data_IF_249244985674
#
_entry.id   IF_249244985674
#
_cell.length_a   1.000
_cell.length_b   1.000
_cell.length_c   1.000
_cell.angle_alpha   90.00
_cell.angle_beta   90.00
_cell.angle_gamma   90.00
#
_symmetry.space_group_name_H-M   'P 1'
#
loop_
_entity.id
_entity.type
_entity.pdbx_description
1 polymer ?
#
# COMPACT_ATOMS: atom_id res chain seq x y z
N UNK A 1 29.31 18.82 26.66
CA UNK A 1 28.32 17.92 27.21
C UNK A 1 26.73 18.11 26.56
N UNK A 2 26.50 18.08 25.61
CA UNK A 2 25.63 17.63 24.83
C UNK A 2 25.39 16.09 25.09
N UNK A 3 24.42 16.02 25.73
CA UNK A 3 23.39 14.77 26.17
C UNK A 3 22.62 14.29 24.95
N UNK A 4 23.37 13.47 24.29
CA UNK A 4 22.76 12.47 23.11
C UNK A 4 21.37 11.74 23.81
N UNK A 5 20.31 12.55 23.28
CA UNK A 5 18.79 11.78 23.60
C UNK A 5 18.63 10.89 22.54
N UNK A 6 19.17 9.77 23.37
CA UNK A 6 18.20 8.59 22.53
C UNK A 6 17.04 8.80 22.79
N UNK A 7 16.58 8.76 22.07
CA UNK A 7 14.77 8.43 21.82
C UNK A 7 14.78 7.09 21.11
N UNK A 8 15.09 6.26 21.47
CA UNK A 8 14.87 4.47 21.31
C UNK A 8 13.13 4.94 21.98
N UNK A 9 12.05 5.41 21.95
CA UNK A 9 10.75 5.05 22.03
C UNK A 9 10.73 3.49 21.39
N UNK A 10 10.68 3.02 22.04
CA UNK A 10 10.13 1.09 21.73
C UNK A 10 8.90 1.36 20.70
N UNK A 11 9.38 1.51 19.36
CA UNK A 11 8.38 1.31 18.52
C UNK A 11 7.86 0.29 18.03
N UNK A 12 6.41 -0.07 18.35
CA UNK A 12 5.87 -1.56 18.29
C UNK A 12 6.11 -2.25 16.64
N UNK A 13 6.21 -3.51 16.58
CA UNK A 13 6.36 -4.08 15.74
C UNK A 13 5.96 -3.66 14.03
N UNK A 14 6.62 -2.99 13.15
CA UNK A 14 6.81 -2.95 12.09
C UNK A 14 5.51 -3.42 11.17
N UNK A 15 5.08 -4.44 11.06
CA UNK A 15 4.26 -5.59 10.33
C UNK A 15 3.61 -6.49 11.31
N UNK A 16 3.00 -6.70 11.41
CA UNK A 16 2.04 -8.13 11.95
C UNK A 16 1.29 -9.18 11.44
N UNK A 17 2.03 -10.25 10.77
CA UNK A 17 1.26 -10.91 9.86
C UNK A 17 1.04 -11.84 10.80
N UNK A 18 -0.68 -12.58 11.12
CA UNK A 18 -1.11 -13.57 11.97
C UNK A 18 -2.54 -14.32 11.35
N UNK A 19 -2.08 -15.61 11.82
CA UNK A 19 -3.46 -16.28 11.66
C UNK A 19 -3.89 -16.49 13.30
N UNK A 20 -5.10 -17.21 13.15
CA UNK A 20 -5.76 -18.23 14.17
C UNK A 20 -4.85 -18.83 15.24
N UNK A 21 -4.12 -20.21 14.28
CA UNK A 21 -3.67 -21.14 15.16
C UNK A 21 -2.32 -21.65 14.37
N UNK A 22 -2.34 -21.69 12.91
CA UNK A 22 -1.46 -22.01 11.90
C UNK A 22 -0.63 -21.13 11.78
N UNK A 23 0.75 -20.61 12.44
CA UNK A 23 1.64 -19.60 12.20
C UNK A 23 2.41 -20.24 10.57
N UNK A 24 2.24 -21.37 9.92
CA UNK A 24 2.67 -21.15 9.11
C UNK A 24 1.57 -20.79 7.65
N UNK A 25 0.77 -20.62 7.84
CA UNK A 25 -0.07 -19.51 6.64
C UNK A 25 0.54 -18.37 6.99
N UNK A 26 0.32 -17.45 7.99
CA UNK A 26 1.23 -16.60 8.33
C UNK A 26 3.05 -16.02 7.22
N UNK A 27 3.23 -16.80 7.55
CA UNK A 27 4.85 -17.36 7.01
C UNK A 27 4.78 -17.46 5.94
N UNK A 28 3.98 -18.13 5.23
CA UNK A 28 4.11 -18.05 3.64
C UNK A 28 3.51 -17.16 3.17
N UNK A 29 2.72 -16.24 3.95
CA UNK A 29 2.49 -14.90 3.31
C UNK A 29 3.42 -14.19 2.94
N UNK A 30 4.27 -13.92 4.62
CA UNK A 30 5.08 -13.13 4.69
C UNK A 30 6.31 -12.90 3.69
N UNK A 31 6.43 -14.41 3.32
CA UNK A 31 7.79 -14.86 2.62
C UNK A 31 6.99 -15.27 0.95
N UNK A 32 5.84 -14.68 0.63
CA UNK A 32 5.45 -14.72 -1.07
C UNK A 32 6.67 -13.83 -1.37
N UNK A 33 6.97 -13.87 -2.90
CA UNK A 33 7.84 -13.65 -3.70
C UNK A 33 7.58 -12.42 -3.68
N UNK A 34 6.16 -11.65 -3.70
CA UNK A 34 5.55 -9.80 -3.70
C UNK A 34 6.53 -9.14 -2.56
N UNK A 35 6.54 -9.68 -1.17
CA UNK A 35 7.36 -9.24 -0.31
C UNK A 35 8.87 -9.07 -0.29
N UNK A 36 9.31 -10.02 -0.95
CA UNK A 36 10.99 -10.12 -1.10
C UNK A 36 11.52 -9.20 -1.98
N UNK A 37 10.96 -8.62 -2.75
CA UNK A 37 11.33 -7.75 -3.94
C UNK A 37 12.04 -8.82 -5.33
N UNK A 38 11.56 -9.78 -5.12
CA UNK A 38 11.87 -10.87 -6.74
C UNK A 38 10.95 -11.34 -8.16
N UNK A 39 11.81 -10.50 -8.93
CA UNK A 39 11.20 -10.78 -10.17
C UNK A 39 11.84 -12.05 -10.29
N UNK A 40 11.32 -13.03 -10.31
CA UNK A 40 11.49 -14.64 -10.27
C UNK A 40 12.21 -15.05 -9.61
N UNK A 41 12.13 -16.59 -9.88
CA UNK A 41 12.48 -18.10 -9.11
C UNK A 41 11.46 -18.33 -7.93
N UNK A 42 10.99 -18.84 -7.73
CA UNK A 42 9.90 -19.93 -6.99
C UNK A 42 10.96 -20.70 -5.94
N UNK A 43 11.44 -20.68 -5.09
CA UNK A 43 12.39 -21.63 -4.42
C UNK A 43 11.53 -22.91 -4.35
N UNK A 44 11.84 -23.36 -5.66
CA UNK A 44 11.00 -25.13 -5.12
C UNK A 44 11.71 -25.95 -4.28
N UNK A 45 11.04 -25.26 -2.61
CA UNK A 45 11.17 -26.29 -1.25
C UNK A 45 10.68 -25.41 -0.77
N UNK A 46 9.68 -25.41 -0.19
CA UNK A 46 8.58 -24.62 1.37
C UNK A 46 9.02 -25.57 1.71
N UNK A 47 10.00 -26.68 2.31
CA UNK A 47 9.40 -27.88 3.42
C UNK A 47 10.31 -27.47 4.43
N UNK A 48 11.19 -26.76 4.42
CA UNK A 48 12.30 -26.98 5.17
C UNK A 48 12.40 -25.27 6.02
N UNK A 49 12.09 -24.34 5.38
CA UNK A 49 12.51 -23.31 6.26
C UNK A 49 12.09 -23.10 7.46
N UNK A 50 12.97 -22.77 8.55
CA UNK A 50 12.77 -22.44 9.79
C UNK A 50 11.57 -21.40 10.03
N UNK A 51 10.34 -21.43 11.18
CA UNK A 51 9.68 -20.95 11.28
C UNK A 51 10.27 -19.76 11.72
N UNK A 52 10.98 -18.44 11.53
CA UNK A 52 11.51 -17.46 12.13
C UNK A 52 10.52 -16.89 12.05
N UNK A 53 9.85 -16.45 13.39
CA UNK A 53 8.95 -15.38 13.85
C UNK A 53 9.12 -14.54 13.39
N UNK A 54 10.16 -13.91 12.84
CA UNK A 54 10.30 -12.28 12.35
C UNK A 54 11.03 -12.69 10.83
N UNK A 55 11.33 -12.22 9.64
CA UNK A 55 11.94 -11.34 8.77
C UNK A 55 11.71 -9.57 8.78
N UNK A 56 13.18 -9.11 8.17
CA UNK A 56 13.40 -7.98 7.36
C UNK A 56 12.45 -7.77 6.29
N UNK A 57 11.63 -6.98 6.08
CA UNK A 57 11.08 -6.61 5.01
C UNK A 57 11.66 -5.09 4.01
N UNK A 58 11.99 -5.21 3.53
CA UNK A 58 12.54 -3.60 2.65
C UNK A 58 11.94 -3.65 1.52
N UNK A 59 11.66 -2.25 0.98
CA UNK A 59 11.21 -1.79 0.16
C UNK A 59 11.75 -0.46 -0.58
N UNK A 60 12.04 -0.14 -2.03
CA UNK A 60 12.21 1.07 -2.76
C UNK A 60 11.43 1.23 -3.22
N UNK A 61 11.15 2.62 -3.30
CA UNK A 61 10.18 2.83 -4.49
C UNK A 61 11.13 4.46 -4.92
N UNK A 62 10.76 4.91 -6.40
CA UNK A 62 11.78 6.08 -7.27
C UNK A 62 11.78 7.37 -5.69
N UNK A 63 11.03 7.04 -4.84
CA UNK A 63 10.84 8.63 -4.08
C UNK A 63 11.57 8.30 -2.52
N UNK A 64 11.30 7.37 -2.15
CA UNK A 64 11.87 6.60 -0.83
C UNK A 64 12.15 5.19 -0.57
N UNK A 65 13.27 4.63 0.08
CA UNK A 65 13.47 3.54 1.11
C UNK A 65 13.36 3.15 2.03
N UNK A 66 12.23 2.36 2.79
CA UNK A 66 12.23 1.73 3.78
C UNK A 66 12.10 0.57 4.38
N UNK A 67 12.60 -0.30 5.03
CA UNK A 67 12.65 -1.15 6.04
C UNK A 67 11.97 -1.50 7.38
N UNK A 68 11.16 -2.51 7.21
CA UNK A 68 10.85 -2.80 8.62
C UNK A 68 10.68 -4.33 8.95
N UNK A 69 10.46 -5.05 10.57
CA UNK A 69 10.40 -5.97 10.71
C UNK A 69 9.26 -6.56 10.69
N UNK A 70 8.66 -7.86 10.07
CA UNK A 70 7.28 -8.13 9.41
C UNK A 70 7.50 -9.42 10.81
N UNK A 71 7.06 -10.01 11.80
CA UNK A 71 6.48 -10.92 12.73
C UNK A 71 5.27 -11.58 12.09
N UNK A 72 5.47 -13.08 12.69
CA UNK A 72 4.41 -13.92 12.01
C UNK A 72 4.12 -14.87 13.14
N UNK A 73 3.02 -14.46 13.76
CA UNK A 73 2.47 -14.89 15.11
C UNK A 73 1.07 -15.70 14.76
N UNK A 74 0.60 -16.69 15.73
CA UNK A 74 -0.81 -17.08 16.66
C UNK A 74 -1.59 -15.87 16.98
N UNK A 75 -2.80 -15.86 17.38
CA UNK A 75 -3.64 -14.62 17.80
C UNK A 75 -4.03 -15.86 18.60
N UNK A 76 -4.15 -16.99 18.86
CA UNK A 76 -4.40 -17.68 20.22
C UNK A 76 -3.67 -17.90 21.46
N UNK A 77 -2.10 -18.01 20.97
CA UNK A 77 -0.97 -17.76 22.06
C UNK A 77 -1.02 -16.69 22.87
N UNK A 78 -1.88 -15.92 23.28
CA UNK A 78 -2.14 -14.73 24.22
C UNK A 78 -0.77 -14.90 25.15
N UNK A 79 -0.73 -13.28 25.02
CA UNK A 79 -0.25 -12.82 26.25
C UNK A 79 1.63 -12.61 25.32
N UNK A 80 1.71 -11.63 24.49
CA UNK A 80 3.07 -10.91 24.33
C UNK A 80 3.34 -10.19 22.86
N UNK A 81 2.16 -10.31 22.37
CA UNK A 81 2.43 -10.10 20.57
C UNK A 81 2.44 -8.45 20.87
N UNK A 82 1.98 -7.61 21.87
CA UNK A 82 1.89 -5.91 21.35
C UNK A 82 2.22 -5.71 22.99
N UNK A 83 3.12 -6.42 23.47
CA UNK A 83 4.19 -6.23 24.61
C UNK A 83 4.86 -4.92 24.30
N UNK A 84 5.58 -4.70 22.86
CA UNK A 84 5.90 -3.88 22.79
C UNK A 84 5.06 -2.87 21.97
N UNK A 85 4.19 -2.44 21.98
CA UNK A 85 2.91 -1.90 21.34
C UNK A 85 2.42 -2.49 20.03
N UNK A 86 1.64 -1.25 19.65
CA UNK A 86 0.55 -1.87 18.53
C UNK A 86 1.96 -1.70 17.59
N UNK A 87 0.70 -2.79 16.47
CA UNK A 87 2.26 -2.99 15.02
C UNK A 87 2.07 -1.84 14.20
N UNK A 88 2.46 -0.84 13.38
CA UNK A 88 2.02 -0.15 12.21
C UNK A 88 1.44 -0.42 11.40
N UNK A 89 1.33 -2.09 10.92
CA UNK A 89 0.65 -2.96 10.08
C UNK A 89 0.18 -4.02 10.53
N UNK A 90 -0.86 -4.44 10.02
CA UNK A 90 -1.60 -5.15 10.58
C UNK A 90 -1.86 -6.34 9.65
N UNK A 91 -1.93 -7.91 9.21
CA UNK A 91 -2.77 -8.43 8.44
C UNK A 91 -2.78 -10.04 8.80
N UNK A 92 -4.03 -10.07 8.84
CA UNK A 92 -4.64 -11.33 9.39
C UNK A 92 -5.05 -12.33 8.05
N UNK A 93 -4.63 -13.60 8.66
CA UNK A 93 -5.11 -14.63 7.27
C UNK A 93 -5.51 -15.77 7.74
N UNK A 94 -6.50 -16.55 7.00
CA UNK A 94 -7.14 -17.18 6.90
C UNK A 94 -7.16 -18.35 6.18
N UNK A 95 -7.68 -19.95 6.08
CA UNK A 95 -8.10 -20.81 5.12
C UNK A 95 -9.24 -20.73 4.52
N UNK A 96 -9.62 -20.25 3.44
CA UNK A 96 -10.78 -19.89 3.26
C UNK A 96 -11.60 -21.11 2.67
N UNK A 97 -10.83 -22.33 2.61
CA UNK A 97 -11.69 -23.77 2.54
C UNK A 97 -12.05 -24.47 4.06
N UNK A 98 -11.92 -23.31 4.98
CA UNK A 98 -12.21 -24.07 6.38
C UNK A 98 -12.65 -22.72 7.56
N UNK A 99 -14.05 -23.00 7.44
CA UNK A 99 -14.98 -21.99 8.04
C UNK A 99 -14.87 -21.60 9.53
N UNK A 100 -13.39 -22.72 10.21
CA UNK A 100 -13.80 -22.96 11.37
C UNK A 100 -12.32 -21.88 11.67
N UNK A 101 -11.52 -21.72 10.53
CA UNK A 101 -10.66 -21.04 10.84
C UNK A 101 -10.82 -19.46 10.70
N UNK A 102 -11.72 -18.88 10.09
CA UNK A 102 -12.24 -17.51 10.00
C UNK A 102 -13.09 -17.55 11.16
N UNK A 103 -13.90 -18.89 11.69
CA UNK A 103 -14.48 -17.79 13.03
C UNK A 103 -13.50 -18.16 14.24
N UNK A 104 -12.16 -18.87 14.16
CA UNK A 104 -11.37 -18.45 15.38
C UNK A 104 -10.40 -17.39 14.78
N UNK A 105 -10.39 -17.07 13.56
CA UNK A 105 -9.92 -15.61 13.81
C UNK A 105 -10.72 -14.74 13.95
N UNK A 106 -11.79 -14.59 13.79
CA UNK A 106 -12.84 -13.58 13.81
C UNK A 106 -12.93 -12.88 15.57
N UNK A 107 -13.03 -14.24 16.30
CA UNK A 107 -12.96 -14.78 17.77
C UNK A 107 -11.55 -13.79 18.30
N UNK A 108 -10.62 -14.47 17.94
CA UNK A 108 -9.22 -13.35 18.49
C UNK A 108 -9.08 -12.22 18.12
N UNK A 109 -9.55 -11.75 17.18
CA UNK A 109 -9.56 -10.08 16.30
C UNK A 109 -10.47 -9.27 17.37
N UNK A 110 -11.86 -10.06 17.45
CA UNK A 110 -12.91 -9.68 18.57
C UNK A 110 -12.74 -9.37 20.14
N UNK A 111 -11.40 -9.83 20.38
CA UNK A 111 -10.88 -10.19 21.44
C UNK A 111 -10.41 -8.63 22.34
N UNK A 112 -11.30 -8.38 23.42
CA UNK A 112 -10.40 -6.66 23.82
C UNK A 112 -9.03 -6.56 23.72
N UNK A 113 -7.82 -7.59 24.11
CA UNK A 113 -6.75 -7.35 23.62
C UNK A 113 -6.39 -7.17 22.27
N UNK A 114 -6.79 -7.62 21.33
CA UNK A 114 -6.22 -7.47 19.91
C UNK A 114 -7.09 -6.45 19.43
N UNK A 115 -8.61 -6.27 19.63
CA UNK A 115 -9.45 -5.08 18.74
C UNK A 115 -8.79 -3.96 19.73
N UNK A 116 -8.52 -3.36 21.17
CA UNK A 116 -7.35 -2.48 21.28
C UNK A 116 -6.17 -2.25 20.91
N UNK A 117 -5.43 -3.13 20.95
CA UNK A 117 -4.11 -2.86 20.05
C UNK A 117 -4.40 -2.57 18.37
N UNK A 118 -5.07 -3.41 17.92
CA UNK A 118 -5.31 -2.55 16.26
C UNK A 118 -6.17 -2.03 16.27
N UNK A 119 -7.05 -1.39 17.22
CA UNK A 119 -7.63 -0.03 17.12
C UNK A 119 -7.10 1.38 16.61
N UNK A 120 -6.30 1.97 16.78
CA UNK A 120 -5.43 2.84 16.55
C UNK A 120 -4.62 3.13 14.89
N UNK A 121 -4.10 1.48 14.51
CA UNK A 121 -3.44 0.47 13.25
C UNK A 121 -4.50 1.26 11.72
N UNK A 122 -3.42 1.67 11.25
CA UNK A 122 -4.14 2.48 9.93
C UNK A 122 -4.01 1.33 9.29
N UNK A 123 -3.18 1.14 8.66
CA UNK A 123 -3.49 -0.57 7.52
C UNK A 123 -3.52 -1.87 8.30
N UNK A 124 -5.31 -2.20 8.12
CA UNK A 124 -5.50 -3.23 8.91
C UNK A 124 -6.05 -4.38 7.52
N UNK A 125 -5.49 -5.28 7.26
CA UNK A 125 -6.46 -6.58 6.19
C UNK A 125 -6.41 -8.04 6.81
N UNK A 126 -7.31 -8.37 5.98
CA UNK A 126 -7.61 -9.86 6.36
C UNK A 126 -7.47 -10.80 5.25
N UNK A 127 -6.73 -11.51 4.68
CA UNK A 127 -6.66 -12.64 3.82
C UNK A 127 -7.13 -13.48 3.76
N UNK A 128 -7.92 -14.00 2.91
CA UNK A 128 -8.72 -14.85 2.62
C UNK A 128 -7.63 -15.97 1.90
N UNK A 129 -7.48 -17.47 1.93
CA UNK A 129 -6.42 -17.88 1.67
C UNK A 129 -7.26 -19.22 0.66
N UNK A 130 -7.50 -19.21 -0.57
CA UNK A 130 -8.12 -20.11 -1.30
C UNK A 130 -7.33 -21.38 -1.43
N UNK A 131 -6.42 -21.34 -1.66
CA UNK A 131 -5.15 -22.64 -2.34
C UNK A 131 -5.40 -22.36 -3.88
N UNK A 132 -5.09 -23.45 -4.52
CA UNK A 132 -5.29 -23.31 -5.62
C UNK A 132 -6.72 -23.95 -6.73
N UNK A 133 -7.27 -24.54 -5.69
CA UNK A 133 -8.54 -25.15 -5.87
C UNK A 133 -9.78 -24.49 -6.38
N UNK A 134 -9.39 -23.79 -5.35
CA UNK A 134 -10.74 -22.39 -5.38
C UNK A 134 -10.43 -21.52 -5.60
N UNK A 135 -9.02 -21.02 -5.62
CA UNK A 135 -8.80 -19.70 -6.34
C UNK A 135 -8.65 -19.32 -7.73
N UNK A 136 -9.52 -20.36 -8.73
CA UNK A 136 -9.64 -19.76 -9.63
C UNK A 136 -11.46 -19.26 -10.16
N UNK A 137 -11.77 -18.91 -8.37
CA UNK A 137 -13.10 -18.38 -8.46
C UNK A 137 -12.99 -17.43 -8.04
N UNK A 138 -13.21 -16.01 -8.34
CA UNK A 138 -13.55 -15.11 -7.28
C UNK A 138 -14.62 -15.73 -6.35
N UNK A 139 -14.51 -15.57 -5.15
CA UNK A 139 -15.39 -16.40 -4.38
C UNK A 139 -17.04 -15.29 -4.42
N UNK A 140 -16.71 -13.91 -3.93
CA UNK A 140 -17.76 -12.77 -4.61
C UNK A 140 -18.41 -13.09 -5.50
N UNK A 141 -17.60 -12.98 -6.18
CA UNK A 141 -18.18 -12.69 -7.71
C UNK A 141 -18.97 -14.11 -8.44
N UNK A 142 -19.27 -15.53 -7.76
CA UNK A 142 -19.73 -16.52 -7.84
C UNK A 142 -21.30 -16.64 -7.42
N UNK A 143 -22.23 -15.57 -7.18
CA UNK A 143 -23.35 -14.95 -6.99
C UNK A 143 -24.30 -15.52 -5.92
N UNK A 144 -23.62 -15.70 -4.78
CA UNK A 144 -23.79 -16.49 -3.64
C UNK A 144 -23.33 -15.66 -2.61
N UNK A 145 -24.31 -14.11 -2.58
CA UNK A 145 -24.27 -13.09 -1.50
C UNK A 145 -24.62 -13.83 0.11
N UNK A 146 -25.39 -14.72 0.06
CA UNK A 146 -25.47 -15.66 1.25
C UNK A 146 -24.28 -16.59 1.37
N UNK A 147 -23.16 -16.46 0.85
CA UNK A 147 -22.05 -17.60 1.34
C UNK A 147 -21.55 -17.32 2.79
N UNK A 148 -20.72 -18.06 3.39
CA UNK A 148 -19.93 -17.64 4.83
C UNK A 148 -18.75 -16.85 4.58
N UNK A 149 -18.16 -16.74 3.03
CA UNK A 149 -17.20 -16.01 2.51
C UNK A 149 -17.45 -14.42 2.17
N UNK A 150 -19.00 -14.26 1.99
CA UNK A 150 -19.51 -13.11 1.50
C UNK A 150 -19.92 -12.23 3.37
N UNK A 151 -20.31 -13.03 3.90
CA UNK A 151 -20.01 -12.37 5.64
C UNK A 151 -18.90 -11.74 6.18
N UNK A 152 -18.00 -12.80 5.59
CA UNK A 152 -16.13 -12.39 5.83
C UNK A 152 -16.02 -10.83 5.84
N UNK A 153 -16.33 -10.66 4.11
CA UNK A 153 -15.98 -9.36 3.74
C UNK A 153 -16.49 -8.22 4.37
N UNK A 154 -18.14 -8.52 4.93
CA UNK A 154 -19.23 -7.80 5.67
C UNK A 154 -18.48 -7.38 6.76
N UNK A 155 -17.97 -8.61 7.50
CA UNK A 155 -17.49 -8.28 8.30
C UNK A 155 -16.52 -7.23 8.52
N UNK A 156 -15.12 -7.38 7.40
CA UNK A 156 -14.21 -6.68 7.56
C UNK A 156 -14.48 -5.32 7.23
N UNK A 157 -15.11 -5.06 6.47
CA UNK A 157 -15.86 -3.51 5.43
C UNK A 157 -16.53 -2.88 6.91
N UNK A 158 -17.17 -3.66 7.61
CA UNK A 158 -17.79 -2.63 9.04
C UNK A 158 -16.95 -2.53 10.13
N UNK A 159 -15.57 -2.63 10.24
CA UNK A 159 -14.75 -2.87 11.13
C UNK A 159 -13.66 -1.98 10.31
N UNK A 160 -13.14 -1.64 9.16
CA UNK A 160 -12.29 -1.13 8.64
C UNK A 160 -11.29 -1.94 8.80
N UNK A 161 -11.47 -3.35 7.91
CA UNK A 161 -10.49 -4.46 7.97
C UNK A 161 -10.43 -4.53 6.24
N UNK A 162 -9.30 -4.27 5.05
CA UNK A 162 -9.42 -4.52 4.20
C UNK A 162 -9.31 -5.94 3.67
N UNK A 163 -10.32 -6.47 3.02
CA UNK A 163 -10.63 -7.94 2.68
C UNK A 163 -10.01 -8.21 1.42
N UNK A 164 -8.81 -8.98 1.54
CA UNK A 164 -8.08 -9.54 0.24
C UNK A 164 -8.18 -11.47 -0.18
N UNK A 165 -8.62 -11.54 -1.19
CA UNK A 165 -8.71 -12.91 -1.64
C UNK A 165 -7.10 -13.27 -1.65
N UNK A 166 -6.35 -14.92 -1.64
CA UNK A 166 -4.82 -15.17 -1.39
C UNK A 166 -4.96 -16.11 -2.27
N UNK A 167 -3.80 -16.24 -2.82
CA UNK A 167 -3.28 -18.12 -2.97
C UNK A 167 -2.02 -18.53 -2.34
N UNK A 168 -2.04 -18.13 -1.15
CA UNK A 168 -0.02 -18.51 -0.81
C UNK A 168 0.41 -19.69 -1.28
N UNK A 169 0.55 -20.65 -2.36
CA UNK A 169 0.47 -22.23 -2.48
C UNK A 169 0.80 -22.04 -4.13
N UNK A 170 0.62 -20.72 -4.90
CA UNK A 170 0.68 -20.81 -6.15
C UNK A 170 0.94 -19.24 -6.51
N UNK A 171 1.68 -18.78 -6.75
CA UNK A 171 2.07 -17.24 -7.36
C UNK A 171 1.39 -16.90 -8.65
N UNK A 172 1.12 -17.80 -9.52
CA UNK A 172 0.53 -17.69 -11.12
C UNK A 172 -0.96 -17.39 -10.61
N UNK A 173 -1.24 -18.28 -9.55
CA UNK A 173 -3.21 -18.41 -9.66
C UNK A 173 -3.20 -16.86 -8.87
N UNK A 174 -2.47 -16.74 -8.00
CA UNK A 174 -2.67 -15.33 -6.80
C UNK A 174 -2.50 -14.20 -7.61
N UNK A 175 -1.62 -14.17 -8.67
CA UNK A 175 -1.85 -12.67 -9.36
C UNK A 175 -2.92 -12.71 -10.43
N UNK A 176 -3.43 -13.75 -10.83
CA UNK A 176 -5.04 -13.81 -11.44
C UNK A 176 -6.22 -13.48 -10.63
N UNK A 177 -5.61 -13.32 -9.18
CA UNK A 177 -7.30 -12.85 -8.45
C UNK A 177 -7.98 -11.70 -8.47
N UNK A 178 -9.03 -11.74 -8.96
CA UNK A 178 -9.88 -10.37 -9.24
C UNK A 178 -11.06 -11.06 -7.94
N UNK A 179 -11.34 -9.92 -7.40
CA UNK A 179 -12.95 -9.12 -6.50
C UNK A 179 -13.23 -7.98 -6.85
N UNK A 180 -14.42 -8.13 -7.34
CA UNK A 180 -15.42 -6.87 -8.50
C UNK A 180 -14.96 -6.07 -8.94
N UNK A 181 -13.55 -6.78 -9.90
CA UNK A 181 -12.99 -5.92 -10.78
C UNK A 181 -11.66 -5.43 -10.53
N UNK A 182 -11.40 -5.71 -9.35
CA UNK A 182 -10.22 -5.34 -8.95
C UNK A 182 -8.70 -6.11 -8.59
N UNK A 183 -7.68 -6.19 -8.64
CA UNK A 183 -6.69 -7.19 -8.46
C UNK A 183 -6.53 -7.40 -7.38
N UNK A 184 -6.52 -9.04 -7.09
CA UNK A 184 -6.32 -9.07 -5.46
C UNK A 184 -4.93 -10.14 -5.47
N UNK A 185 -4.90 -10.94 -4.30
CA UNK A 185 -3.80 -11.78 -3.93
C UNK A 185 -2.69 -10.79 -3.13
N UNK A 186 -1.27 -11.46 -2.99
CA UNK A 186 0.03 -11.42 -2.42
C UNK A 186 0.35 -9.91 -2.42
N UNK A 187 0.44 -9.44 -4.15
CA UNK A 187 0.48 -7.88 -4.97
C UNK A 187 -0.13 -6.61 -4.11
N UNK A 188 -1.85 -7.10 -3.88
CA UNK A 188 -2.47 -6.22 -3.47
C UNK A 188 -1.95 -6.00 -2.05
N UNK A 189 -1.72 -6.85 -0.91
CA UNK A 189 -1.34 -6.56 0.03
C UNK A 189 0.04 -5.85 0.46
N UNK A 190 0.74 -5.70 -0.69
CA UNK A 190 2.22 -5.35 -0.71
C UNK A 190 1.46 -3.96 -0.64
N UNK A 191 0.43 -3.37 -2.04
CA UNK A 191 0.17 -2.33 -2.17
C UNK A 191 0.14 -1.46 -1.45
N UNK A 192 -0.60 -2.19 -0.44
CA UNK A 192 -1.75 -1.44 0.64
C UNK A 192 -0.50 -1.08 1.53
N UNK A 193 0.46 -1.97 2.16
CA UNK A 193 1.47 -1.78 3.07
C UNK A 193 2.39 -0.76 2.45
N UNK A 194 2.43 -0.24 0.99
CA UNK A 194 3.64 0.37 0.17
C UNK A 194 2.91 2.14 0.55
N UNK A 195 1.33 2.14 0.59
CA UNK A 195 1.17 3.17 0.72
C UNK A 195 0.62 3.85 2.16
N UNK A 196 1.52 3.06 3.24
CA UNK A 196 1.50 3.23 4.64
C UNK A 196 2.74 4.65 4.76
N UNK A 197 2.67 5.44 5.84
CA UNK A 197 4.04 6.11 5.77
C UNK A 197 4.56 5.72 6.67
N UNK A 198 5.09 4.94 6.57
CA UNK A 198 6.53 3.82 7.47
C UNK A 198 6.90 5.20 8.24
N UNK A 199 7.38 4.90 9.38
CA UNK A 199 8.48 5.87 10.33
C UNK A 199 9.97 5.58 10.21
N UNK A 200 10.56 6.59 9.72
CA UNK A 200 12.01 6.40 9.63
C UNK A 200 12.21 6.23 8.08
N UNK A 201 11.09 6.46 7.19
CA UNK A 201 11.17 6.36 5.68
C UNK A 201 12.05 7.47 5.23
N UNK A 202 13.20 7.07 4.35
CA UNK A 202 14.73 7.99 4.02
C UNK A 202 14.10 7.89 2.88
N UNK A 203 13.43 9.67 1.66
CA UNK A 203 13.22 10.63 1.02
C UNK A 203 14.72 10.22 0.23
N UNK A 204 14.28 9.37 -0.73
CA UNK A 204 15.48 9.60 -2.04
C UNK A 204 15.19 10.87 -2.79
N UNK A 205 16.84 11.44 -2.88
CA UNK A 205 16.65 12.43 -3.95
C UNK A 205 16.08 12.04 -5.13
N UNK A 206 15.75 12.99 -6.14
CA UNK A 206 14.95 12.73 -7.09
C UNK A 206 16.62 12.66 -8.43
N UNK A 207 16.20 11.54 -9.12
CA UNK A 207 17.09 11.92 -10.00
C UNK A 207 17.25 13.15 -11.04
N UNK A 208 18.45 14.15 -10.79
CA UNK A 208 17.81 15.29 -10.95
C UNK A 208 18.50 16.52 -10.01
N UNK A 209 17.98 16.42 -8.61
CA UNK A 209 18.09 16.97 -7.28
C UNK A 209 19.36 17.09 -6.46
N UNK A 210 20.42 16.40 -7.76
CA UNK A 210 21.96 16.64 -7.17
C UNK A 210 22.52 18.06 -7.72
N UNK A 211 21.88 18.91 -8.78
CA UNK A 211 22.47 19.94 -8.78
C UNK A 211 21.52 21.33 -7.66
N UNK A 212 23.04 21.12 -6.96
CA UNK A 212 22.77 22.65 -5.90
C UNK A 212 21.94 23.76 -6.86
N UNK A 213 20.93 23.56 -7.27
CA UNK A 213 20.01 25.07 -7.32
C UNK A 213 19.37 25.96 -6.08
N UNK A 214 21.02 27.11 -6.00
CA UNK A 214 20.28 27.62 -4.85
C UNK A 214 18.87 27.68 -4.16
N UNK A 215 18.64 28.09 -3.16
CA UNK A 215 17.53 28.31 -2.72
C UNK A 215 16.79 29.74 -3.34
N UNK A 216 17.87 30.38 -3.84
CA UNK A 216 17.31 31.64 -4.96
C UNK A 216 16.43 31.07 -5.94
N UNK A 217 17.21 30.33 -6.47
CA UNK A 217 16.31 29.42 -7.83
C UNK A 217 15.07 28.41 -7.75
N UNK A 218 14.99 27.59 -6.58
CA UNK A 218 13.91 27.60 -6.15
C UNK A 218 12.75 28.22 -5.77
N UNK A 219 13.12 29.51 -5.22
CA UNK A 219 11.91 30.40 -4.92
C UNK A 219 11.55 31.71 -6.12
N UNK A 220 12.49 31.79 -6.76
CA UNK A 220 12.35 32.19 -8.35
C UNK A 220 11.21 31.18 -9.41
N UNK A 221 11.43 30.22 -9.12
CA UNK A 221 10.43 29.08 -9.92
C UNK A 221 8.78 29.17 -9.60
N UNK A 222 9.37 29.28 -8.08
CA UNK A 222 7.77 29.02 -7.40
C UNK A 222 7.12 30.24 -7.36
N UNK A 223 7.92 31.78 -7.69
CA UNK A 223 7.15 33.01 -7.84
C UNK A 223 7.46 33.10 -9.33
N UNK A 224 7.75 32.57 -10.39
CA UNK A 224 7.56 32.96 -11.59
C UNK A 224 5.91 32.07 -12.19
N UNK A 225 5.64 30.87 -11.31
CA UNK A 225 4.60 29.69 -11.56
C UNK A 225 3.23 30.25 -11.24
N UNK A 226 4.08 31.09 -9.64
CA UNK A 226 2.66 31.97 -9.16
C UNK A 226 2.19 33.24 -10.03
N UNK A 227 2.92 33.66 -10.60
CA UNK A 227 2.88 35.05 -11.76
C UNK A 227 2.21 34.64 -12.27
N UNK A 228 2.34 33.63 -12.99
CA UNK A 228 1.74 32.46 -14.47
C UNK A 228 0.20 32.02 -13.72
N UNK A 229 0.01 31.94 -12.91
CA UNK A 229 -1.40 31.80 -12.53
C UNK A 229 -2.00 32.53 -11.96
N UNK A 230 -1.85 33.72 -11.31
CA UNK A 230 -2.26 34.73 -11.39
C UNK A 230 -2.79 35.41 -12.50
N UNK A 231 -1.92 35.42 -13.76
CA UNK A 231 -1.85 36.13 -15.41
C UNK A 231 -3.20 34.99 -16.04
N UNK A 232 -3.24 34.31 -16.07
CA UNK A 232 -4.10 32.98 -15.93
C UNK A 232 -5.35 33.74 -15.42
N UNK A 233 -5.86 33.32 -14.04
CA UNK A 233 -6.68 33.96 -13.52
C UNK A 233 -7.41 35.18 -13.77
N UNK A 234 -6.46 36.34 -14.01
CA UNK A 234 -6.73 37.55 -14.35
C UNK A 234 -6.99 37.94 -15.68
N UNK A 235 -6.71 37.22 -17.09
CA UNK A 235 -6.87 37.15 -18.25
C UNK A 235 -8.58 36.20 -18.43
N UNK A 236 -8.87 34.99 -17.55
CA UNK A 236 -10.37 34.56 -16.90
C UNK A 236 -11.04 35.11 -16.64
N UNK A 237 -10.67 36.30 -15.98
CA UNK A 237 -11.72 36.97 -15.47
C UNK A 237 -11.63 38.33 -16.34
N UNK A 238 -10.86 38.62 -17.39
CA UNK A 238 -11.20 39.57 -18.26
C UNK A 238 -12.01 38.84 -19.33
N UNK A 239 -11.53 37.67 -19.66
CA UNK A 239 -12.73 36.75 -21.17
C UNK A 239 -14.15 36.71 -20.60
N UNK A 240 -14.03 36.57 -19.11
CA UNK A 240 -15.72 36.47 -18.86
C UNK A 240 -16.79 37.52 -19.44
N UNK A 241 -16.12 38.78 -19.52
CA UNK A 241 -16.78 39.73 -20.37
C UNK A 241 -16.96 39.63 -21.88
N UNK A 242 -16.01 38.83 -22.48
CA UNK A 242 -16.01 39.03 -23.87
C UNK A 242 -16.42 38.06 -24.83
N UNK A 243 -17.46 38.81 -25.79
CA UNK A 243 -17.76 37.95 -26.71
C UNK A 243 -16.68 37.16 -27.11
N UNK A 244 -17.59 35.81 -27.53
CA UNK A 244 -16.88 34.50 -27.79
C UNK A 244 -15.95 34.31 -28.90
N UNK A 245 -16.15 35.05 -30.02
CA UNK A 245 -14.93 34.69 -30.70
C UNK A 245 -13.44 35.79 -30.55
N UNK A 246 -13.95 36.87 -29.48
CA UNK A 246 -12.73 37.38 -28.70
C UNK A 246 -12.42 36.70 -27.82
N UNK A 247 -12.89 35.78 -27.08
CA UNK A 247 -12.51 34.66 -26.13
C UNK A 247 -11.46 33.57 -26.75
N UNK A 248 -11.91 33.52 -27.76
CA UNK A 248 -11.45 32.12 -28.40
C UNK A 248 -9.74 32.39 -29.06
N UNK A 249 -9.89 33.85 -29.64
CA UNK A 249 -8.73 34.70 -29.82
C UNK A 249 -7.63 34.70 -28.49
N UNK A 250 -8.11 35.08 -27.95
CA UNK A 250 -7.70 35.40 -26.20
C UNK A 250 -6.62 34.34 -26.10
N UNK A 251 -7.91 32.79 -26.21
CA UNK A 251 -7.29 31.85 -25.24
C UNK A 251 -6.30 31.05 -26.35
N UNK A 252 -6.38 31.06 -27.50
CA UNK A 252 -4.87 30.85 -28.23
C UNK A 252 -3.95 31.67 -28.01
N UNK A 253 -3.63 33.24 -27.76
CA UNK A 253 -2.85 33.76 -27.06
C UNK A 253 -1.99 32.87 -26.64
N UNK A 254 -2.93 33.37 -25.30
CA UNK A 254 -2.37 32.44 -24.06
C UNK A 254 -1.96 31.16 -24.06
N UNK A 255 -2.25 30.38 -24.85
CA UNK A 255 -2.12 28.53 -25.04
C UNK A 255 -0.52 29.17 -25.76
N UNK A 256 -0.42 29.67 -26.95
CA UNK A 256 1.15 29.95 -27.19
C UNK A 256 2.08 30.81 -25.81
N UNK A 257 1.74 31.71 -24.97
CA UNK A 257 2.71 31.90 -24.23
C UNK A 257 3.41 30.96 -23.13
N UNK A 258 1.75 29.81 -22.73
CA UNK A 258 2.11 29.07 -22.01
C UNK A 258 3.05 27.67 -22.60
N UNK A 259 2.56 27.67 -24.07
CA UNK A 259 3.39 26.24 -24.80
C UNK A 259 5.18 26.91 -24.34
N UNK A 260 5.68 28.25 -24.80
CA UNK A 260 6.45 28.81 -24.99
C UNK A 260 7.11 28.94 -23.28
N UNK A 261 6.49 29.25 -22.16
CA UNK A 261 7.11 28.78 -20.87
C UNK A 261 7.49 27.47 -20.67
N UNK A 262 6.70 26.48 -21.02
CA UNK A 262 6.88 25.22 -20.88
C UNK A 262 8.14 24.46 -21.47
N UNK A 263 8.67 25.45 -22.10
CA UNK A 263 9.79 24.16 -23.66
C UNK A 263 9.18 23.79 -24.33
N UNK A 264 7.24 23.78 -24.51
CA UNK A 264 7.45 22.51 -25.50
C UNK A 264 7.69 23.70 -26.61
N UNK A 265 8.66 23.50 -27.43
CA UNK A 265 8.83 24.09 -28.46
C UNK A 265 8.33 23.00 -29.22
N UNK A 266 8.09 23.07 -30.61
CA UNK A 266 7.93 22.27 -32.01
C UNK A 266 9.21 21.77 -32.48
N UNK A 267 9.89 20.56 -31.88
CA UNK A 267 10.26 19.97 -32.84
C UNK A 267 10.16 19.14 -33.91
N UNK A 268 9.43 19.94 -35.12
CA UNK A 268 9.02 19.36 -36.68
C UNK A 268 9.69 20.24 -37.19
N UNK A 269 10.57 20.58 -37.44
CA UNK A 269 10.61 20.89 -39.48
C UNK A 269 12.44 20.96 -39.47
N UNK A 270 13.18 20.15 -40.09
CA UNK A 270 13.14 19.72 -41.43
C UNK A 270 14.40 19.14 -41.72
N UNK A 271 14.72 18.38 -43.14
CA UNK A 271 13.50 18.14 -43.94
C UNK A 271 14.08 16.38 -44.24
#
# INVERSE_FOLDING_TARGET
MTEAVSSDAEEGPGVVVASSKDPMAAARLARSPCWLGGSGSSPNSTDHLPVASECEWRWETPYYAASTMVECACLDRGSALWSRGAPQAFVGIFDASCEENWSDLQRALTSPEHSQALGEVEVKLVAADFGPRDAMCGSLNRQDENSWVSRCYDWCLERGYEYVEVCTTDDGVDASLTLFGDRQGCGRIVEALHCHRWPGAELRPLPGAAEVRGEDEEEREQEDFEDLLATVASARAEGASLPDDQRRKNAEAMLFKILGHLGIDDEDDEP
#
